data_IF_938168082415
#
_entry.id   IF_938168082415
#
_cell.length_a   1.000
_cell.length_b   1.000
_cell.length_c   1.000
_cell.angle_alpha   90.00
_cell.angle_beta   90.00
_cell.angle_gamma   90.00
#
_symmetry.space_group_name_H-M   'P 1'
#
loop_
_entity.id
_entity.type
_entity.pdbx_description
1 polymer ?
#
# COMPACT_ATOMS: atom_id res chain seq x y z
N UNK A 1 -15.73 6.46 9.91
CA UNK A 1 -15.44 7.13 8.13
C UNK A 1 -14.44 6.72 7.99
N UNK A 2 -14.77 6.04 6.91
CA UNK A 2 -13.18 5.15 6.34
C UNK A 2 -13.10 6.52 5.29
N UNK A 3 -12.15 7.17 5.34
CA UNK A 3 -11.68 8.64 4.90
C UNK A 3 -11.42 8.26 3.01
N UNK A 4 -12.15 7.43 2.06
CA UNK A 4 -11.98 7.44 0.74
C UNK A 4 -10.60 7.28 0.64
N UNK A 5 -9.71 6.68 1.34
CA UNK A 5 -8.05 6.02 0.85
C UNK A 5 -8.37 4.45 0.89
N UNK A 6 -8.11 3.69 -0.13
CA UNK A 6 -7.91 2.00 -0.05
C UNK A 6 -6.70 1.65 0.34
N UNK A 7 -5.78 2.59 0.60
CA UNK A 7 -4.60 2.01 0.91
C UNK A 7 -4.83 3.14 2.70
N UNK A 8 -4.44 2.09 3.81
CA UNK A 8 -4.14 2.56 5.28
C UNK A 8 -2.55 4.18 5.45
N UNK A 9 -3.16 5.32 5.21
CA UNK A 9 -1.82 6.38 5.19
C UNK A 9 -0.71 5.47 6.00
N UNK A 10 0.47 5.68 5.41
CA UNK A 10 1.75 5.00 5.73
C UNK A 10 1.84 4.19 6.71
N UNK A 11 1.09 2.80 6.36
CA UNK A 11 0.78 1.64 7.23
C UNK A 11 0.62 0.30 6.77
N UNK A 12 0.36 0.96 5.67
CA UNK A 12 0.60 -0.40 4.10
C UNK A 12 1.74 -0.12 2.92
N UNK A 13 2.11 -0.91 2.62
CA UNK A 13 3.48 -0.89 1.72
C UNK A 13 2.75 -2.18 0.14
N UNK A 14 3.09 -1.20 -0.37
CA UNK A 14 2.55 -1.91 -1.70
C UNK A 14 4.06 -2.71 -2.58
N UNK A 15 3.96 -3.91 -2.80
CA UNK A 15 5.18 -4.44 -3.97
C UNK A 15 5.40 -3.32 -5.10
N UNK A 16 6.66 -3.07 -5.42
CA UNK A 16 6.73 -2.12 -6.60
C UNK A 16 6.28 -3.73 -7.92
N UNK A 17 7.13 -3.22 -9.13
CA UNK A 17 7.08 -4.39 -10.01
C UNK A 17 8.29 -4.99 -10.08
N UNK A 18 7.90 -6.36 -10.35
CA UNK A 18 9.43 -7.50 -9.87
C UNK A 18 9.06 -8.54 -11.21
N UNK A 19 10.01 -8.64 -12.33
CA UNK A 19 9.73 -9.62 -12.89
C UNK A 19 11.18 -10.92 -12.36
N UNK A 20 9.98 -11.65 -12.57
CA UNK A 20 10.84 -13.09 -12.24
C UNK A 20 11.21 -13.81 -13.64
N UNK A 21 11.29 -12.92 -14.63
CA UNK A 21 12.27 -13.46 -15.86
C UNK A 21 12.90 -12.74 -16.13
N UNK A 22 13.13 -11.81 -15.41
CA UNK A 22 14.38 -10.49 -15.74
C UNK A 22 15.37 -11.03 -14.23
N UNK A 23 16.28 -12.05 -14.68
CA UNK A 23 17.53 -12.21 -14.29
C UNK A 23 18.44 -11.09 -13.44
N UNK A 24 18.26 -10.17 -13.98
CA UNK A 24 18.96 -8.75 -13.82
C UNK A 24 18.01 -8.02 -12.75
N UNK A 25 16.67 -7.98 -12.91
CA UNK A 25 15.88 -7.72 -11.60
C UNK A 25 16.01 -8.00 -10.45
N UNK A 26 16.62 -7.33 -9.29
CA UNK A 26 17.27 -6.89 -8.23
C UNK A 26 16.34 -6.67 -7.14
N UNK A 27 15.27 -6.20 -6.97
CA UNK A 27 14.28 -5.63 -6.32
C UNK A 27 13.87 -6.71 -5.31
N UNK A 28 13.75 -7.49 -5.43
CA UNK A 28 13.51 -8.54 -3.94
C UNK A 28 15.25 -9.31 -3.41
N UNK A 29 16.28 -8.58 -4.16
CA UNK A 29 17.63 -9.15 -4.17
C UNK A 29 17.88 -9.00 -2.69
N UNK A 30 19.19 -9.49 -2.16
CA UNK A 30 20.23 -9.24 -0.90
C UNK A 30 20.54 -7.33 -1.11
N UNK A 31 20.63 -6.87 -2.12
CA UNK A 31 20.45 -5.42 -2.21
C UNK A 31 19.77 -4.56 -2.95
N UNK A 32 18.80 -5.54 -2.92
CA UNK A 32 17.44 -5.18 -4.03
C UNK A 32 16.60 -3.92 -2.95
N UNK A 33 15.58 -2.58 -3.72
CA UNK A 33 15.08 -1.47 -3.23
C UNK A 33 14.03 -2.19 -1.91
N UNK A 34 13.97 -3.62 -2.13
CA UNK A 34 12.65 -4.03 -1.12
C UNK A 34 13.17 -4.57 0.20
N UNK A 35 14.27 -4.83 -0.07
CA UNK A 35 15.44 -5.13 1.21
C UNK A 35 15.60 -4.19 1.81
N UNK A 36 16.39 -3.22 1.40
CA UNK A 36 16.75 -2.23 1.60
C UNK A 36 15.66 -1.34 2.73
N UNK A 37 14.18 -1.00 1.90
CA UNK A 37 13.60 -0.61 2.82
C UNK A 37 13.32 -1.25 3.81
N UNK A 38 13.25 -2.61 4.25
CA UNK A 38 12.86 -3.63 4.91
C UNK A 38 13.85 -3.39 6.24
N UNK A 39 15.15 -3.01 5.62
CA UNK A 39 16.19 -3.13 7.21
C UNK A 39 16.42 -1.61 7.42
N UNK A 40 15.65 -0.67 7.11
CA UNK A 40 15.55 0.95 7.83
C UNK A 40 14.10 0.62 8.46
N UNK A 41 12.81 0.25 7.91
CA UNK A 41 11.80 -0.39 8.52
C UNK A 41 12.55 -1.19 10.28
N UNK A 42 13.25 -1.82 10.32
CA UNK A 42 13.66 -2.94 11.64
C UNK A 42 14.47 -1.74 12.66
N UNK A 43 15.36 -0.48 11.87
CA UNK A 43 16.15 0.22 12.94
C UNK A 43 15.17 1.10 12.91
N UNK A 44 13.73 1.38 12.48
CA UNK A 44 12.94 2.69 12.77
C UNK A 44 12.19 2.56 14.07
N UNK A 45 12.34 3.18 15.24
CA UNK A 45 11.53 3.79 16.50
C UNK A 45 10.12 3.48 16.14
N UNK A 46 9.96 5.00 15.37
CA UNK A 46 8.71 4.89 14.60
C UNK A 46 8.23 4.76 13.28
N UNK A 47 7.88 3.43 13.56
CA UNK A 47 7.53 2.67 11.74
C UNK A 47 6.47 3.93 11.27
N UNK A 48 5.28 4.14 11.61
CA UNK A 48 4.17 5.31 10.68
C UNK A 48 5.43 6.43 10.09
N UNK A 49 6.01 6.67 11.01
CA UNK A 49 6.94 7.93 10.22
C UNK A 49 7.81 7.86 8.94
N UNK A 50 8.80 6.50 9.80
CA UNK A 50 9.74 6.10 8.66
C UNK A 50 8.70 5.34 7.29
N UNK A 51 8.10 5.31 7.36
CA UNK A 51 7.08 4.97 5.88
C UNK A 51 6.66 6.50 5.44
N UNK A 52 6.28 7.54 5.80
CA UNK A 52 5.73 8.47 5.42
C UNK A 52 7.09 9.47 4.96
N UNK A 53 8.47 9.26 5.63
CA UNK A 53 8.86 9.92 5.05
C UNK A 53 10.03 8.72 3.66
N UNK A 54 10.05 7.27 3.61
CA UNK A 54 10.05 6.73 2.67
C UNK A 54 9.06 5.84 2.23
N UNK A 55 8.75 6.65 1.24
CA UNK A 55 7.23 6.67 0.32
C UNK A 55 7.99 4.99 -0.48
N UNK A 56 7.08 3.84 -0.31
CA UNK A 56 7.60 2.75 -0.78
C UNK A 56 6.41 2.05 -1.82
N UNK A 57 6.87 1.29 -2.78
CA UNK A 57 5.72 0.87 -3.99
C UNK A 57 4.30 2.09 -3.98
N UNK A 58 3.37 1.95 -4.48
CA UNK A 58 2.64 2.29 -5.56
C UNK A 58 2.02 3.49 -4.26
N UNK A 59 1.51 4.85 -4.56
CA UNK A 59 0.93 5.47 -3.73
C UNK A 59 -0.71 5.21 -3.33
N UNK A 60 -0.93 5.67 -2.71
CA UNK A 60 -2.98 5.54 -1.94
C UNK A 60 -3.27 6.22 -3.14
N UNK A 61 -4.47 5.35 -3.86
CA UNK A 61 -5.70 5.71 -4.36
C UNK A 61 -6.35 6.99 -3.97
N UNK A 62 -5.92 8.14 -3.87
CA UNK A 62 -6.72 8.78 -3.54
C UNK A 62 -8.00 9.90 -4.52
N UNK A 63 -9.38 10.35 -4.02
CA UNK A 63 -9.84 11.04 -5.31
C UNK A 63 -9.97 11.70 -6.11
N UNK A 64 -8.20 12.26 -6.20
CA UNK A 64 -7.65 12.43 -7.55
C UNK A 64 -7.15 11.58 -8.48
N UNK A 65 -7.27 10.63 -8.44
CA UNK A 65 -7.18 9.25 -9.35
C UNK A 65 -8.02 9.43 -10.75
N UNK A 66 -7.16 9.19 -11.83
CA UNK A 66 -8.23 9.27 -12.89
C UNK A 66 -10.05 8.13 -12.96
N UNK A 67 -9.13 7.05 -12.24
CA UNK A 67 -10.34 5.78 -12.22
C UNK A 67 -11.22 6.29 -10.76
N UNK A 68 -11.04 7.23 -10.28
CA UNK A 68 -11.56 6.99 -9.00
C UNK A 68 -13.17 7.27 -9.04
N UNK A 69 -14.23 7.01 -10.28
CA UNK A 69 -15.34 6.63 -10.17
C UNK A 69 -15.41 5.05 -9.97
N UNK A 70 -14.37 4.17 -10.34
CA UNK A 70 -14.56 3.00 -10.38
C UNK A 70 -14.54 2.50 -9.38
N UNK A 71 -13.69 3.11 -8.17
CA UNK A 71 -12.71 2.47 -7.02
C UNK A 71 -13.83 3.13 -5.92
N UNK A 72 -14.43 4.24 -5.84
CA UNK A 72 -15.60 4.63 -5.32
C UNK A 72 -16.64 3.55 -5.46
N UNK A 73 -16.94 2.78 -5.81
CA UNK A 73 -17.72 1.84 -6.32
C UNK A 73 -17.54 0.20 -5.52
N UNK A 74 -15.94 0.26 -5.74
CA UNK A 74 -15.84 -0.94 -4.84
C UNK A 74 -15.95 -0.23 -3.29
N UNK A 75 -15.49 0.18 -3.06
CA UNK A 75 -15.24 1.33 -1.50
C UNK A 75 -16.39 0.86 -1.02
N UNK A 76 -17.94 1.65 -1.44
CA UNK A 76 -19.11 1.84 -1.34
C UNK A 76 -19.76 0.47 -1.24
N UNK A 77 -19.05 -0.67 -2.14
CA UNK A 77 -19.82 -2.51 -2.16
C UNK A 77 -18.82 -2.79 -0.92
N UNK A 78 -17.59 -2.32 -0.55
CA UNK A 78 -17.12 -3.34 0.79
C UNK A 78 -17.89 -3.04 1.90
N UNK A 79 -17.81 -1.21 2.45
CA UNK A 79 -18.82 -0.97 3.06
C UNK A 79 -20.06 -1.48 3.16
N UNK A 80 -20.56 -1.94 2.56
CA UNK A 80 -22.20 -2.36 2.99
C UNK A 80 -21.98 -3.75 3.20
N UNK A 81 -21.09 -4.38 2.62
CA UNK A 81 -21.02 -5.83 2.82
C UNK A 81 -20.67 -6.19 4.53
N UNK A 82 -19.87 -5.27 4.71
CA UNK A 82 -19.32 -4.98 6.59
C UNK A 82 -20.20 -4.77 7.33
N UNK A 83 -21.24 -3.82 6.75
CA UNK A 83 -22.33 -3.65 7.77
C UNK A 83 -23.19 -4.56 7.77
N UNK A 84 -23.60 -5.22 6.76
CA UNK A 84 -24.44 -6.25 6.81
C UNK A 84 -23.67 -7.89 7.75
N UNK A 85 -22.49 -8.00 7.96
CA UNK A 85 -21.28 -8.64 8.38
C UNK A 85 -21.65 -8.41 10.18
N UNK A 86 -21.61 -7.32 10.57
CA UNK A 86 -21.51 -6.76 12.24
C UNK A 86 -23.01 -6.93 12.53
N UNK A 87 -24.17 -7.06 11.74
CA UNK A 87 -25.46 -7.40 12.12
C UNK A 87 -25.85 -8.87 12.37
N UNK A 88 -24.83 -9.65 12.13
CA UNK A 88 -25.34 -11.39 11.94
C UNK A 88 -24.36 -11.87 13.31
#
# INVERSE_FOLDING_TARGET
>A
MLDGVLLQPNTSISIGYYDPNNKEDDFLGPDGAMRAFLNGLVEAEDVPTYVQNHPFGEPAITPSHPDWDYYDKVIRSLSTKRSNARKN
#
